data_IF_621186099053
#
_entry.id   IF_621186099053
#
_cell.length_a   1.000
_cell.length_b   1.000
_cell.length_c   1.000
_cell.angle_alpha   90.00
_cell.angle_beta   90.00
_cell.angle_gamma   90.00
#
_symmetry.space_group_name_H-M   'P 1'
#
loop_
_entity.id
_entity.type
_entity.pdbx_description
1 polymer ?
#
# COMPACT_ATOMS: atom_id res chain seq x y z
N UNK A 1 -39.99 -10.60 -3.06
CA UNK A 1 -38.92 -10.23 -4.46
C UNK A 1 -38.47 -9.17 -4.56
N UNK A 2 -37.14 -8.43 -4.02
CA UNK A 2 -36.79 -6.67 -4.52
C UNK A 2 -37.33 -6.61 -5.83
N UNK A 3 -37.77 -5.77 -6.07
CA UNK A 3 -38.12 -4.97 -7.43
C UNK A 3 -37.54 -3.62 -7.84
N UNK A 4 -36.75 -3.28 -8.15
CA UNK A 4 -35.80 -2.02 -8.61
C UNK A 4 -35.22 -1.75 -10.07
N UNK A 5 -35.14 -0.22 -10.40
CA UNK A 5 -34.92 -0.13 -12.04
C UNK A 5 -33.62 -0.36 -12.18
N UNK A 6 -32.54 -0.09 -10.78
CA UNK A 6 -31.49 0.05 -10.96
C UNK A 6 -30.97 -0.50 -9.36
N UNK A 7 -29.09 -0.98 -9.40
CA UNK A 7 -28.55 -1.41 -8.64
C UNK A 7 -26.82 -0.75 -8.81
N UNK A 8 -26.43 -0.40 -7.92
CA UNK A 8 -25.50 0.15 -7.17
C UNK A 8 -24.68 -0.48 -6.60
N UNK A 9 -23.38 -1.00 -6.78
CA UNK A 9 -22.15 -1.77 -6.06
C UNK A 9 -21.36 -0.78 -5.82
N UNK A 10 -21.67 -0.39 -4.72
CA UNK A 10 -20.72 0.55 -3.49
C UNK A 10 -20.23 -0.01 -2.71
N UNK A 11 -19.44 -1.30 -3.38
CA UNK A 11 -18.46 -2.44 -2.13
C UNK A 11 -16.79 -2.10 -1.73
N UNK A 12 -16.64 -1.00 -1.96
CA UNK A 12 -15.16 -0.50 -2.22
C UNK A 12 -14.22 -1.25 -3.33
N UNK A 13 -12.86 -1.51 -3.08
CA UNK A 13 -11.79 -1.91 -3.25
C UNK A 13 -11.51 -3.58 -3.08
N UNK A 14 -10.56 -3.88 -3.65
CA UNK A 14 -9.86 -5.34 -3.51
C UNK A 14 -9.09 -5.03 -2.09
N UNK A 15 -9.15 -5.84 -1.52
CA UNK A 15 -7.96 -5.94 -0.39
C UNK A 15 -6.72 -6.31 -0.79
N UNK A 16 -6.03 -6.97 -1.81
CA UNK A 16 -4.77 -7.72 -2.59
C UNK A 16 -3.87 -6.74 -2.23
N UNK A 17 -2.97 -6.86 -2.36
CA UNK A 17 -1.61 -5.61 -3.06
C UNK A 17 -1.63 -4.93 -3.73
N UNK A 18 -1.71 -3.70 -3.88
CA UNK A 18 -1.69 -2.87 -5.22
C UNK A 18 -0.74 -3.28 -6.16
N UNK A 19 -0.07 -2.74 -7.71
CA UNK A 19 0.85 -2.20 -7.99
C UNK A 19 1.28 -3.17 -9.81
N UNK A 20 0.12 -4.20 -9.32
CA UNK A 20 0.34 -5.17 -10.22
C UNK A 20 1.36 -5.98 -10.76
N UNK A 21 2.05 -5.83 -11.88
CA UNK A 21 3.35 -6.44 -12.76
C UNK A 21 3.76 -5.77 -12.28
N UNK A 22 4.25 -4.27 -12.74
CA UNK A 22 5.55 -3.23 -12.14
C UNK A 22 5.89 -3.73 -10.63
N UNK A 23 5.06 -3.67 -10.27
CA UNK A 23 5.15 -4.03 -8.48
C UNK A 23 5.77 -5.77 -8.07
N UNK A 24 5.22 -6.52 -8.81
CA UNK A 24 5.47 -7.94 -8.85
C UNK A 24 7.06 -7.95 -9.26
N UNK A 25 7.27 -7.60 -10.93
CA UNK A 25 8.97 -7.24 -11.31
C UNK A 25 9.68 -7.30 -10.08
N UNK A 26 9.01 -5.75 -9.50
CA UNK A 26 10.03 -5.02 -8.61
C UNK A 26 10.45 -6.28 -7.69
N UNK A 27 9.67 -6.61 -6.73
CA UNK A 27 9.77 -7.58 -6.05
C UNK A 27 10.37 -8.63 -6.02
N UNK A 28 10.54 -9.47 -7.26
CA UNK A 28 10.95 -10.21 -7.89
C UNK A 28 12.72 -10.19 -8.32
N UNK A 29 12.84 -9.18 -8.80
CA UNK A 29 14.42 -8.79 -9.43
C UNK A 29 15.11 -7.89 -8.82
N UNK A 30 13.95 -6.69 -7.57
CA UNK A 30 15.24 -6.29 -6.59
C UNK A 30 14.99 -7.44 -5.05
N UNK A 31 14.37 -8.65 -5.29
CA UNK A 31 14.21 -9.36 -3.75
C UNK A 31 13.78 -8.87 -2.75
N UNK A 32 13.07 -7.66 -2.53
CA UNK A 32 11.80 -7.59 -2.04
C UNK A 32 11.20 -8.28 -0.71
N UNK A 33 11.48 -7.53 0.14
CA UNK A 33 10.81 -8.65 1.42
C UNK A 33 9.47 -8.67 1.31
N UNK A 34 8.56 -9.42 1.39
CA UNK A 34 6.92 -9.66 1.16
C UNK A 34 6.41 -10.23 2.42
N UNK A 35 5.88 -9.88 3.24
CA UNK A 35 4.35 -11.08 4.22
C UNK A 35 3.84 -12.06 3.32
N UNK A 36 3.41 -13.05 4.18
CA UNK A 36 2.86 -14.35 3.80
C UNK A 36 1.70 -13.63 3.37
N UNK A 37 1.15 -12.57 3.15
CA UNK A 37 -0.26 -12.14 2.43
C UNK A 37 0.15 -11.32 1.21
N UNK A 38 2.09 -11.05 1.24
CA UNK A 38 2.36 -10.16 -0.08
C UNK A 38 2.25 -8.87 0.12
N UNK A 39 2.17 -8.71 1.12
CA UNK A 39 2.61 -7.13 1.78
C UNK A 39 3.67 -6.92 1.76
N UNK A 40 4.28 -5.49 1.27
CA UNK A 40 5.50 -5.09 1.46
C UNK A 40 6.02 -5.45 3.14
N UNK A 41 7.24 -5.60 3.58
CA UNK A 41 7.58 -5.69 4.98
C UNK A 41 8.54 -4.40 5.18
N UNK A 42 8.12 -3.34 5.35
CA UNK A 42 8.87 -1.99 5.32
C UNK A 42 9.62 -1.56 6.88
N UNK A 43 10.49 -0.58 7.22
CA UNK A 43 10.68 0.05 8.02
C UNK A 43 10.25 0.83 8.90
N UNK A 44 10.06 1.89 9.48
CA UNK A 44 9.31 2.36 10.30
C UNK A 44 9.42 3.97 9.55
N UNK A 45 10.82 3.95 8.86
CA UNK A 45 10.69 5.38 8.01
C UNK A 45 10.45 4.89 6.35
N UNK A 46 9.54 3.74 6.71
CA UNK A 46 8.89 3.54 5.37
C UNK A 46 9.55 2.50 3.90
N UNK A 47 11.20 2.17 4.19
CA UNK A 47 12.08 1.76 3.62
C UNK A 47 11.94 0.42 3.23
N UNK A 48 11.07 0.21 2.07
CA UNK A 48 11.27 -1.18 1.47
C UNK A 48 12.80 -2.35 1.57
N UNK A 49 13.73 -1.24 0.68
CA UNK A 49 15.04 -1.49 0.70
C UNK A 49 15.92 -0.39 0.87
N UNK A 50 17.46 -0.28 1.55
CA UNK A 50 17.96 0.62 1.07
C UNK A 50 17.89 1.72 -0.18
N UNK A 51 17.40 3.13 0.33
CA UNK A 51 16.42 4.21 -0.73
C UNK A 51 15.43 3.68 -1.84
N UNK A 52 14.91 2.53 -1.03
CA UNK A 52 13.86 2.50 -2.35
C UNK A 52 12.36 2.16 -0.74
N UNK A 53 11.80 3.48 -1.28
CA UNK A 53 10.27 3.56 -0.02
C UNK A 53 9.22 3.34 -0.82
N UNK A 54 7.87 2.77 0.13
CA UNK A 54 7.09 2.60 -0.20
C UNK A 54 5.72 3.19 0.26
N UNK A 55 4.79 3.76 -0.26
CA UNK A 55 3.39 4.48 0.58
C UNK A 55 2.26 4.04 -0.07
N UNK A 56 1.22 4.43 0.98
CA UNK A 56 -0.15 4.11 -0.03
C UNK A 56 -0.50 3.02 0.48
N UNK A 57 -1.33 2.34 -0.47
CA UNK A 57 -1.58 0.78 0.53
C UNK A 57 -0.14 -0.22 0.39
N UNK A 58 0.29 -0.24 -0.27
CA UNK A 58 1.58 -0.43 -0.25
C UNK A 58 2.18 -0.82 1.27
N UNK A 59 2.29 0.52 2.24
CA UNK A 59 2.69 0.93 3.37
C UNK A 59 1.53 0.34 4.22
N UNK A 60 0.29 -0.13 4.30
CA UNK A 60 -0.73 -0.98 4.91
C UNK A 60 -0.10 -1.34 5.95
N UNK A 61 0.68 -2.41 6.25
CA UNK A 61 1.28 -3.35 7.58
C UNK A 61 1.83 -2.05 8.54
N UNK A 62 2.82 -1.12 7.82
CA UNK A 62 3.65 -0.19 8.49
C UNK A 62 2.23 1.31 9.20
N UNK A 63 1.54 1.37 8.48
CA UNK A 63 0.96 2.74 8.80
C UNK A 63 -0.49 1.91 9.06
N UNK A 64 -0.78 1.15 9.09
CA UNK A 64 -2.03 0.29 9.47
C UNK A 64 -2.96 0.85 8.46
N UNK A 65 -4.44 0.96 8.41
CA UNK A 65 -5.45 1.00 7.40
C UNK A 65 -5.56 2.53 7.12
N UNK A 66 -5.18 3.38 7.68
CA UNK A 66 -5.13 4.72 6.99
C UNK A 66 -4.65 4.60 5.83
N UNK A 67 -3.73 4.24 6.08
CA UNK A 67 -2.67 4.10 4.57
C UNK A 67 -3.42 4.44 3.24
N UNK A 68 -4.60 3.79 3.04
CA UNK A 68 -5.27 4.00 1.54
C UNK A 68 -5.70 5.42 1.83
N UNK A 69 -5.94 6.02 2.44
CA UNK A 69 -6.32 7.51 2.46
C UNK A 69 -5.69 8.73 2.74
N UNK A 70 -6.23 10.14 2.67
CA UNK A 70 -5.85 11.10 2.86
C UNK A 70 -4.53 11.68 4.22
N UNK A 71 -5.10 10.60 4.97
CA UNK A 71 -4.30 10.86 6.52
C UNK A 71 -3.23 9.81 6.92
N UNK A 72 -3.50 8.58 6.21
CA UNK A 72 -2.30 7.85 5.10
C UNK A 72 -1.71 8.48 4.70
N UNK A 73 -1.98 9.38 3.69
CA UNK A 73 -0.67 10.18 2.39
C UNK A 73 -0.10 10.69 3.10
N UNK A 74 -1.11 11.95 4.18
CA UNK A 74 -0.21 13.13 5.32
C UNK A 74 0.90 11.92 5.96
N UNK A 75 0.70 11.19 6.73
CA UNK A 75 1.41 10.07 7.68
C UNK A 75 2.59 9.88 6.93
N UNK A 76 2.76 9.43 6.38
CA UNK A 76 3.63 9.06 5.12
C UNK A 76 4.32 9.85 4.91
N UNK A 77 4.22 11.38 4.12
CA UNK A 77 5.04 12.08 3.78
C UNK A 77 5.93 12.82 4.81
N UNK A 78 5.22 13.07 6.39
CA UNK A 78 5.67 13.29 7.10
C UNK A 78 7.20 12.12 7.87
N UNK A 79 6.77 11.16 7.55
CA UNK A 79 8.05 9.91 7.55
C UNK A 79 8.78 10.10 6.61
N UNK A 80 8.75 10.23 5.34
CA UNK A 80 9.52 9.77 4.09
C UNK A 80 10.77 11.80 4.28
N UNK A 81 9.63 13.28 4.71
CA UNK A 81 10.25 14.21 4.63
C UNK A 81 11.26 14.15 5.73
N UNK A 82 11.65 13.35 6.71
CA UNK A 82 12.50 13.10 7.87
C UNK A 82 13.69 12.29 7.29
N UNK A 83 13.43 11.79 6.27
CA UNK A 83 14.69 10.46 5.07
C UNK A 83 15.28 11.31 4.42
N UNK A 84 14.66 12.25 3.73
CA UNK A 84 14.67 12.57 2.36
C UNK A 84 15.66 13.80 2.48
N UNK A 85 16.87 13.82 3.63
CA UNK A 85 17.80 14.82 3.58
C UNK A 85 19.11 13.91 3.67
#
# INVERSE_FOLDING_TARGET
MLAVDHIMLATGFHRDRPGGTLVDDAIETLGLPCAACGFPILRDTLEWRPGFHASGALAELELGPIARNIAGARAAGERLARVAG
#
